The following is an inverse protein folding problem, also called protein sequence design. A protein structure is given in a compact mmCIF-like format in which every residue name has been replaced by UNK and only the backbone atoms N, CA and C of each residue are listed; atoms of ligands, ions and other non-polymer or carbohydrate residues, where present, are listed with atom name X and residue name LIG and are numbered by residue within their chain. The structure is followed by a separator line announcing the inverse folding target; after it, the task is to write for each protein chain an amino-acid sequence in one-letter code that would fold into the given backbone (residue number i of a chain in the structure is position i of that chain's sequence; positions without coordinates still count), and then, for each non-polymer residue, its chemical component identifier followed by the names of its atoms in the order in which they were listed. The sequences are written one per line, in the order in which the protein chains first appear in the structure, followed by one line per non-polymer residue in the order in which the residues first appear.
data_IF_081370840432
#
_entry.id   IF_081370840432
#
_cell.length_a   1.000
_cell.length_b   1.000
_cell.length_c   1.000
_cell.angle_alpha   90.00
_cell.angle_beta   90.00
_cell.angle_gamma   90.00
#
_symmetry.space_group_name_H-M   'P 1'
#
loop_
_entity.id
_entity.type
_entity.pdbx_description
1 polymer ?
#
# COMPACT_ATOMS: atom_id res chain seq x y z
N UNK A 1 22.36 -36.81 -30.52
CA UNK A 1 22.02 -37.22 -29.50
C UNK A 1 21.59 -35.60 -28.57
N UNK A 2 20.65 -35.31 -28.72
CA UNK A 2 19.22 -35.14 -27.96
C UNK A 2 20.05 -35.22 -26.74
N UNK A 3 18.75 -34.01 -25.47
CA UNK A 3 17.95 -32.86 -25.86
C UNK A 3 17.98 -32.36 -24.63
N UNK A 4 17.49 -30.92 -25.09
CA UNK A 4 16.59 -30.47 -24.55
C UNK A 4 15.65 -30.50 -23.76
N UNK A 5 14.95 -29.69 -22.97
CA UNK A 5 13.83 -29.16 -22.25
C UNK A 5 13.41 -29.94 -21.29
N UNK A 6 12.95 -29.70 -19.59
CA UNK A 6 12.41 -30.35 -18.76
C UNK A 6 12.06 -28.70 -17.84
N UNK A 7 11.28 -27.62 -19.17
CA UNK A 7 10.29 -26.93 -18.34
C UNK A 7 8.79 -28.18 -18.64
N UNK A 8 8.55 -29.03 -17.43
CA UNK A 8 7.61 -29.56 -17.94
C UNK A 8 6.34 -28.52 -18.25
N UNK A 9 5.57 -29.13 -18.55
CA UNK A 9 4.00 -28.04 -18.99
C UNK A 9 3.31 -29.62 -19.67
N UNK A 10 2.02 -29.75 -19.00
CA UNK A 10 1.31 -30.53 -19.51
C UNK A 10 0.09 -30.16 -19.61
N UNK A 11 -1.32 -29.85 -20.55
CA UNK A 11 -2.31 -29.32 -20.55
C UNK A 11 -4.12 -29.98 -19.81
N UNK A 12 -4.61 -29.66 -20.25
CA UNK A 12 -6.15 -28.65 -20.39
C UNK A 12 -7.24 -28.81 -19.70
N UNK A 13 -7.70 -27.94 -19.59
CA UNK A 13 -9.46 -27.80 -19.65
C UNK A 13 -9.81 -26.77 -18.94
N UNK A 14 -10.38 -25.04 -19.21
CA UNK A 14 -11.44 -24.43 -18.41
C UNK A 14 -10.90 -23.10 -19.39
N UNK A 15 -11.46 -22.46 -20.16
CA UNK A 15 -11.31 -21.19 -20.77
C UNK A 15 -11.94 -20.16 -19.94
N UNK A 16 -10.96 -19.41 -19.32
CA UNK A 16 -11.82 -18.10 -18.83
C UNK A 16 -10.38 -17.23 -18.86
N UNK A 17 -10.59 -15.73 -19.36
CA UNK A 17 -9.89 -14.82 -19.46
C UNK A 17 -8.64 -14.52 -18.50
N UNK A 18 -7.35 -15.30 -18.26
CA UNK A 18 -6.46 -14.82 -17.67
C UNK A 18 -5.56 -13.53 -17.85
N UNK A 19 -6.42 -12.40 -16.52
CA UNK A 19 -5.94 -11.14 -16.44
C UNK A 19 -4.48 -11.49 -16.02
N UNK A 20 -3.66 -10.43 -17.08
CA UNK A 20 -2.25 -10.59 -16.64
C UNK A 20 -2.09 -10.12 -15.22
N UNK A 21 -1.42 -11.30 -14.72
CA UNK A 21 -0.39 -11.17 -13.64
C UNK A 21 0.34 -9.80 -13.13
N UNK A 22 -0.17 -8.92 -12.95
CA UNK A 22 1.21 -7.92 -12.44
C UNK A 22 2.24 -8.69 -11.70
N UNK A 23 3.02 -8.71 -11.93
CA UNK A 23 4.42 -8.94 -11.42
C UNK A 23 4.06 -10.62 -10.97
N UNK A 24 5.36 -11.54 -11.82
CA UNK A 24 5.44 -12.66 -11.62
C UNK A 24 6.18 -13.44 -10.01
N UNK A 25 5.72 -14.49 -9.54
CA UNK A 25 6.71 -14.78 -8.46
C UNK A 25 7.81 -15.06 -8.55
N UNK A 26 8.06 -15.55 -9.40
CA UNK A 26 10.04 -16.02 -9.74
C UNK A 26 10.49 -14.37 -10.46
N UNK A 27 10.02 -13.57 -10.58
CA UNK A 27 10.44 -11.83 -10.58
C UNK A 27 10.63 -11.06 -9.10
N UNK A 28 9.68 -11.75 -8.60
CA UNK A 28 9.91 -11.24 -6.92
C UNK A 28 11.08 -11.07 -6.23
N UNK A 29 11.18 -12.66 -6.42
CA UNK A 29 12.26 -13.66 -5.71
C UNK A 29 13.62 -13.32 -5.92
N UNK A 30 13.66 -13.12 -7.39
CA UNK A 30 14.96 -12.17 -7.91
C UNK A 30 15.50 -10.72 -7.40
N UNK A 31 14.31 -10.12 -7.54
CA UNK A 31 14.38 -8.57 -7.00
C UNK A 31 14.70 -8.37 -5.52
N UNK A 32 14.55 -9.39 -4.67
CA UNK A 32 14.13 -9.44 -3.65
C UNK A 32 15.77 -10.21 -2.83
N UNK A 33 16.00 -11.02 -3.74
CA UNK A 33 18.00 -11.22 -3.96
C UNK A 33 18.53 -10.37 -4.23
N UNK A 34 18.51 -9.48 -5.57
CA UNK A 34 19.24 -8.38 -5.65
C UNK A 34 19.32 -7.43 -4.51
N UNK A 35 18.43 -7.20 -3.73
CA UNK A 35 18.22 -6.31 -2.56
C UNK A 35 19.17 -6.57 -1.64
N UNK A 36 18.69 -8.12 -1.33
CA UNK A 36 19.72 -8.69 -0.25
C UNK A 36 21.32 -8.60 -0.35
N UNK A 37 21.70 -8.66 -1.75
CA UNK A 37 23.06 -8.73 -2.30
C UNK A 37 23.62 -7.08 -2.52
N UNK A 38 22.96 -5.70 -2.30
CA UNK A 38 23.84 -4.83 -2.15
C UNK A 38 23.51 -4.91 -0.67
N UNK A 39 22.71 -5.07 0.27
CA UNK A 39 22.67 -4.73 1.31
C UNK A 39 21.94 -5.97 2.52
N UNK A 40 22.47 -6.64 3.53
CA UNK A 40 21.59 -7.26 4.36
C UNK A 40 20.31 -6.75 5.16
N UNK A 41 19.08 -6.97 4.96
CA UNK A 41 17.95 -6.19 5.14
C UNK A 41 17.32 -7.29 6.08
N UNK A 42 16.41 -7.00 6.38
CA UNK A 42 15.10 -7.72 7.39
C UNK A 42 13.59 -7.59 6.59
N UNK A 43 12.76 -8.18 6.56
CA UNK A 43 11.79 -8.56 5.98
C UNK A 43 10.75 -7.71 5.49
N UNK A 44 10.49 -6.35 6.59
CA UNK A 44 10.11 -4.96 6.44
C UNK A 44 10.68 -4.02 5.38
N UNK A 45 12.01 -3.91 5.84
CA UNK A 45 12.71 -3.17 4.95
C UNK A 45 12.96 -3.42 3.63
N UNK A 46 12.68 -4.89 3.28
CA UNK A 46 12.81 -5.42 1.92
C UNK A 46 11.25 -5.56 1.41
N UNK A 47 9.69 -5.15 2.27
CA UNK A 47 8.92 -4.84 1.68
C UNK A 47 8.90 -3.32 1.01
N UNK A 48 9.59 -2.13 1.61
CA UNK A 48 9.99 -0.97 1.48
C UNK A 48 10.76 -0.56 0.47
N UNK A 49 11.51 -1.27 0.62
CA UNK A 49 12.19 -1.39 -1.01
C UNK A 49 11.94 -1.96 -2.00
N UNK A 50 11.03 -3.08 -2.00
CA UNK A 50 10.68 -3.49 -3.07
C UNK A 50 9.46 -1.96 -3.92
N UNK A 51 8.71 -1.69 -2.60
CA UNK A 51 8.04 -0.64 -3.52
C UNK A 51 8.27 0.93 -3.67
N UNK A 52 9.54 1.13 -3.43
CA UNK A 52 10.45 2.35 -3.76
C UNK A 52 11.09 1.84 -5.04
N UNK A 53 11.39 1.23 -5.06
CA UNK A 53 12.59 0.34 -6.42
C UNK A 53 11.01 0.47 -7.65
N UNK A 54 9.82 -0.09 -7.56
CA UNK A 54 8.49 -0.41 -8.48
C UNK A 54 7.95 1.31 -8.52
N UNK A 55 8.54 2.42 -7.70
CA UNK A 55 7.70 2.96 -7.88
C UNK A 55 6.71 3.49 -7.32
N UNK A 56 6.52 2.99 -6.16
CA UNK A 56 5.14 2.96 -5.57
C UNK A 56 3.93 2.27 -6.16
N UNK A 57 4.30 1.28 -7.90
CA UNK A 57 3.63 0.85 -8.30
C UNK A 57 2.84 -0.48 -7.71
N UNK A 58 3.79 -1.60 -7.00
CA UNK A 58 3.78 -2.60 -5.94
C UNK A 58 4.54 -2.97 -4.94
N UNK A 59 3.39 -2.99 -3.71
CA UNK A 59 4.26 -3.10 -2.67
C UNK A 59 3.50 -4.72 -2.21
N UNK A 60 4.77 -5.75 -1.77
CA UNK A 60 4.56 -6.94 -1.55
C UNK A 60 4.15 -7.22 -0.05
N UNK A 61 2.74 -8.29 -0.03
CA UNK A 61 2.18 -8.02 1.33
C UNK A 61 3.82 -9.03 1.98
N UNK A 62 3.01 -9.37 3.91
CA UNK A 62 3.86 -10.32 4.30
C UNK A 62 3.19 -11.73 3.81
N UNK A 63 2.12 -11.87 3.28
CA UNK A 63 2.32 -13.31 2.67
C UNK A 63 2.50 -13.92 1.02
N UNK A 64 3.07 -12.69 1.01
CA UNK A 64 4.00 -13.03 -0.51
C UNK A 64 5.25 -12.91 -0.27
N UNK A 65 5.52 -12.00 0.48
CA UNK A 65 7.25 -11.76 0.78
C UNK A 65 7.87 -12.94 1.55
N UNK A 66 7.28 -13.08 2.90
CA UNK A 66 7.57 -13.98 3.59
C UNK A 66 8.30 -15.93 2.59
N UNK A 67 7.17 -16.14 1.94
CA UNK A 67 7.13 -17.72 1.38
C UNK A 67 8.34 -17.05 0.53
N UNK A 68 8.31 -16.10 0.15
CA UNK A 68 9.68 -15.92 -1.16
C UNK A 68 10.88 -15.88 -0.36
N UNK A 69 11.16 -15.41 0.52
CA UNK A 69 12.35 -15.07 1.14
C UNK A 69 12.74 -16.88 1.80
N UNK A 70 11.60 -17.57 2.74
CA UNK A 70 11.97 -18.88 2.63
C UNK A 70 12.16 -19.37 1.43
N UNK A 71 11.95 -19.48 0.25
CA UNK A 71 11.80 -20.30 -0.71
C UNK A 71 13.69 -20.11 -1.32
N UNK A 72 14.49 -18.50 -1.17
CA UNK A 72 15.35 -17.91 -1.29
C UNK A 72 16.22 -18.75 -0.45
N UNK A 73 15.96 -18.68 1.23
CA UNK A 73 16.74 -19.92 1.92
C UNK A 73 16.55 -21.11 1.86
N UNK A 74 15.62 -22.06 1.53
CA UNK A 74 15.17 -23.17 1.48
C UNK A 74 16.13 -23.79 0.38
N UNK A 75 16.55 -22.67 -0.81
CA UNK A 75 17.56 -22.74 -2.10
C UNK A 75 19.08 -22.45 -1.50
N UNK A 76 19.08 -21.98 -0.42
CA UNK A 76 20.92 -21.84 0.09
C UNK A 76 21.15 -20.23 -0.92
N UNK A 77 20.26 -19.38 -1.33
CA UNK A 77 20.82 -18.15 -1.89
C UNK A 77 20.66 -17.41 -0.84
N UNK A 78 19.89 -17.41 -0.19
CA UNK A 78 20.29 -16.46 1.26
C UNK A 78 20.13 -17.07 2.48
N UNK A 79 20.76 -16.62 3.65
CA UNK A 79 21.10 -17.37 5.00
C UNK A 79 20.41 -16.34 5.85
N UNK A 80 20.07 -16.68 7.12
CA UNK A 80 19.41 -15.81 7.98
C UNK A 80 20.65 -15.77 9.53
N UNK A 81 20.93 -14.28 9.71
CA UNK A 81 21.69 -13.62 10.96
C UNK A 81 20.61 -13.39 11.81
N UNK A 82 20.78 -14.35 12.74
CA UNK A 82 20.21 -13.82 14.08
C UNK A 82 20.89 -12.58 14.30
N UNK A 83 20.31 -11.46 14.73
CA UNK A 83 20.94 -10.30 15.68
C UNK A 83 20.19 -10.52 17.17
N UNK A 84 20.49 -9.78 17.88
CA UNK A 84 20.41 -9.57 19.17
C UNK A 84 19.01 -9.20 19.06
N UNK A 85 18.19 -9.87 19.93
CA UNK A 85 17.28 -9.34 19.70
C UNK A 85 15.59 -10.21 19.05
N UNK A 86 16.47 -11.56 18.46
CA UNK A 86 15.52 -12.46 17.49
C UNK A 86 15.27 -11.99 16.06
N UNK A 87 15.41 -11.05 15.70
CA UNK A 87 15.02 -10.42 14.56
C UNK A 87 15.78 -10.75 13.47
N UNK A 88 15.18 -11.76 12.62
CA UNK A 88 16.28 -12.24 11.12
C UNK A 88 16.27 -11.08 9.89
N UNK A 89 17.63 -10.90 10.14
CA UNK A 89 18.38 -10.22 8.81
C UNK A 89 18.68 -11.35 8.05
N UNK A 90 18.78 -11.14 6.67
CA UNK A 90 18.60 -12.13 5.19
C UNK A 90 19.90 -11.36 4.96
N UNK A 91 20.91 -12.30 4.64
CA UNK A 91 22.37 -12.19 3.72
C UNK A 91 22.40 -12.54 2.51
N UNK A 92 22.76 -12.22 1.74
CA UNK A 92 23.64 -13.58 0.45
C UNK A 92 24.25 -14.08 0.67
N UNK A 93 24.56 -15.69 -0.11
CA UNK A 93 25.26 -16.17 0.34
C UNK A 93 26.15 -16.61 -1.28
N UNK A 94 27.36 -17.24 -1.66
CA UNK A 94 27.97 -17.54 -2.97
C UNK A 94 27.03 -17.90 -4.08
N UNK A 95 26.17 -18.99 -3.26
CA UNK A 95 25.49 -19.69 -4.47
C UNK A 95 24.20 -18.69 -4.92
N UNK A 96 23.75 -17.66 -4.07
CA UNK A 96 23.26 -16.50 -4.03
C UNK A 96 23.84 -15.77 -5.36
N UNK A 97 24.74 -15.47 -4.70
CA UNK A 97 25.50 -14.17 -5.97
C UNK A 97 25.47 -14.77 -7.21
N UNK A 98 25.92 -16.55 -7.53
CA UNK A 98 26.14 -17.11 -9.06
C UNK A 98 24.84 -17.38 -9.21
N UNK A 99 23.80 -17.55 -9.04
CA UNK A 99 22.43 -17.48 -9.07
C UNK A 99 22.04 -15.88 -9.95
N UNK A 100 22.17 -14.91 -9.01
CA UNK A 100 22.03 -13.56 -9.51
C UNK A 100 22.71 -13.04 -10.73
N UNK A 101 24.01 -13.77 -10.92
CA UNK A 101 24.79 -13.57 -12.18
C UNK A 101 24.03 -14.42 -13.11
N UNK A 102 23.65 -15.67 -13.27
CA UNK A 102 23.28 -16.05 -14.37
C UNK A 102 22.03 -15.73 -14.53
N UNK A 103 21.26 -15.05 -13.64
CA UNK A 103 20.01 -14.37 -13.96
C UNK A 103 19.97 -12.69 -14.35
N UNK A 104 21.31 -12.48 -14.82
CA UNK A 104 21.23 -10.62 -14.75
C UNK A 104 20.47 -10.10 -15.70
N UNK A 105 20.77 -10.87 -17.09
CA UNK A 105 20.02 -10.40 -18.04
C UNK A 105 18.29 -10.04 -17.93
N UNK A 106 17.86 -11.12 -16.66
CA UNK A 106 16.14 -10.85 -16.24
C UNK A 106 16.18 -9.81 -15.38
N UNK A 107 17.43 -9.80 -14.33
CA UNK A 107 17.07 -9.00 -13.25
C UNK A 107 17.16 -7.03 -13.91
N UNK A 108 18.46 -7.03 -14.94
CA UNK A 108 18.49 -5.60 -16.16
C UNK A 108 17.34 -5.54 -16.52
N UNK A 109 16.18 -6.41 -17.39
CA UNK A 109 14.68 -6.17 -17.56
C UNK A 109 14.06 -5.73 -16.58
N UNK A 110 14.42 -6.77 -15.70
CA UNK A 110 13.10 -6.05 -14.23
C UNK A 110 13.15 -4.68 -14.30
N UNK A 111 14.83 -4.28 -13.54
CA UNK A 111 15.04 -3.40 -13.44
C UNK A 111 14.99 -1.92 -14.64
N UNK A 112 14.48 -2.13 -15.79
CA UNK A 112 14.34 -1.46 -16.84
C UNK A 112 13.25 -1.63 -17.03
N UNK A 113 11.91 -2.79 -16.97
CA UNK A 113 10.63 -2.52 -16.95
C UNK A 113 9.96 -1.52 -15.51
N UNK A 114 10.74 -1.52 -14.28
CA UNK A 114 10.60 -0.70 -13.40
C UNK A 114 10.91 0.70 -13.29
N UNK A 115 10.66 1.22 -14.84
CA UNK A 115 10.84 2.79 -14.98
C UNK A 115 10.07 3.16 -16.07
N UNK A 116 8.79 2.95 -15.95
CA UNK A 116 8.67 4.23 -16.96
C UNK A 116 9.66 5.61 -17.32
N UNK A 117 9.61 6.03 -18.09
CA UNK A 117 10.14 7.15 -18.35
C UNK A 117 8.91 8.61 -17.32
N UNK A 118 8.77 8.60 -16.69
CA UNK A 118 7.79 9.38 -15.82
C UNK A 118 8.91 10.92 -16.21
N UNK A 119 8.79 11.27 -17.39
CA UNK A 119 8.54 12.63 -17.92
C UNK A 119 7.72 13.56 -17.38
N UNK A 120 8.01 14.36 -15.94
CA UNK A 120 6.79 15.33 -15.21
C UNK A 120 6.37 14.40 -13.89
N UNK A 121 7.26 14.74 -13.07
CA UNK A 121 6.71 15.87 -11.84
C UNK A 121 8.00 15.76 -10.92
N UNK A 122 8.16 16.86 -10.22
CA UNK A 122 9.95 17.41 -9.53
C UNK A 122 10.62 16.48 -8.88
N UNK A 123 11.95 16.81 -8.76
CA UNK A 123 12.59 16.25 -7.53
C UNK A 123 11.52 16.10 -6.34
N UNK A 124 12.19 15.28 -5.41
CA UNK A 124 11.53 14.86 -3.77
C UNK A 124 12.11 16.32 -3.54
N UNK A 125 10.70 17.33 -3.00
CA UNK A 125 11.32 18.23 -2.09
C UNK A 125 12.52 18.48 -0.92
N UNK A 126 13.56 19.47 -1.46
CA UNK A 126 14.55 19.30 -0.30
C UNK A 126 14.11 19.01 1.18
N UNK A 127 13.16 19.97 1.64
CA UNK A 127 12.51 19.92 2.79
C UNK A 127 11.79 18.87 3.23
N UNK A 128 11.43 17.40 2.17
CA UNK A 128 10.77 16.47 3.39
C UNK A 128 12.41 15.97 4.12
N UNK A 129 13.34 16.01 3.19
CA UNK A 129 14.75 15.63 3.22
C UNK A 129 15.29 16.22 4.63
N UNK A 130 15.34 17.09 4.21
CA UNK A 130 15.64 17.80 6.01
C UNK A 130 15.13 17.81 6.97
N UNK A 131 13.42 17.77 6.72
CA UNK A 131 12.83 17.38 8.13
C UNK A 131 12.92 15.80 8.15
N UNK A 132 13.06 14.92 7.54
CA UNK A 132 13.51 13.57 8.03
C UNK A 132 14.78 13.66 9.01
N UNK A 133 15.85 14.09 8.78
CA UNK A 133 17.20 14.38 8.83
C UNK A 133 17.14 15.23 10.32
N UNK A 134 15.96 16.09 10.60
CA UNK A 134 16.03 16.77 11.60
C UNK A 134 15.44 15.96 13.44
N UNK A 135 14.09 15.13 11.99
CA UNK A 135 13.59 14.10 13.18
C UNK A 135 14.77 12.36 13.38
N UNK A 136 15.19 12.30 12.60
CA UNK A 136 15.95 10.95 12.62
C UNK A 136 17.27 11.40 14.14
N UNK A 137 18.20 12.98 13.82
CA UNK A 137 18.34 13.32 14.50
C UNK A 137 18.05 13.66 16.01
N UNK A 138 16.60 14.07 16.20
CA UNK A 138 15.77 14.47 17.61
C UNK A 138 15.84 12.65 18.21
N UNK A 139 15.56 12.23 17.24
CA UNK A 139 15.70 10.46 18.22
C UNK A 139 16.92 10.08 18.35
N UNK A 140 17.91 10.03 17.72
CA UNK A 140 19.47 9.94 17.98
C UNK A 140 20.21 10.73 18.67
N UNK A 141 19.79 11.71 19.07
CA UNK A 141 20.64 12.49 20.33
C UNK A 141 20.50 11.83 21.46
N UNK A 142 20.26 10.63 22.06
CA UNK A 142 19.84 9.74 23.15
C UNK A 142 21.14 8.55 23.11
N UNK A 143 22.00 8.32 21.76
CA UNK A 143 22.89 7.34 21.89
C UNK A 143 23.96 7.24 23.33
N UNK A 144 23.89 8.02 24.09
CA UNK A 144 24.58 8.28 25.47
C UNK A 144 23.87 8.07 26.73
N UNK A 145 22.29 8.04 26.76
CA UNK A 145 22.03 8.11 28.20
C UNK A 145 21.43 7.10 28.30
N UNK A 146 21.11 6.79 29.30
CA UNK A 146 19.65 6.07 30.33
C UNK A 146 18.84 5.65 29.77
N UNK A 147 18.23 4.12 29.55
CA UNK A 147 16.87 3.17 29.07
C UNK A 147 15.92 4.47 29.02
N UNK A 148 15.00 4.99 28.05
CA UNK A 148 14.16 5.70 27.73
C UNK A 148 12.73 4.90 28.56
N UNK A 149 12.52 5.20 29.33
CA UNK A 149 11.53 4.81 30.16
C UNK A 149 9.89 4.77 28.76
N UNK A 150 9.37 3.12 28.75
CA UNK A 150 8.39 3.20 28.06
C UNK A 150 7.37 3.85 27.69
N UNK A 151 7.23 4.22 28.78
CA UNK A 151 5.82 6.18 28.60
C UNK A 151 6.25 6.74 27.48
N UNK A 152 7.60 7.28 27.70
CA UNK A 152 8.31 8.23 26.57
C UNK A 152 8.30 7.66 24.93
N UNK A 153 8.71 6.31 24.58
CA UNK A 153 8.53 5.80 24.07
C UNK A 153 7.12 5.37 22.92
N UNK A 154 5.89 5.49 23.61
CA UNK A 154 4.72 5.03 23.47
C UNK A 154 4.12 6.65 23.27
N UNK A 155 4.63 7.97 23.67
CA UNK A 155 4.16 8.72 23.03
C UNK A 155 5.37 9.44 21.89
N UNK A 156 6.74 9.04 21.65
CA UNK A 156 6.77 9.33 20.52
C UNK A 156 6.37 8.49 19.04
N UNK A 157 5.78 6.91 19.58
CA UNK A 157 5.13 6.54 18.87
C UNK A 157 3.72 6.98 18.28
N UNK A 158 3.46 7.60 19.31
CA UNK A 158 1.67 8.46 19.16
C UNK A 158 2.21 9.81 18.29
N UNK A 159 3.00 10.42 18.80
CA UNK A 159 3.68 11.82 17.71
C UNK A 159 4.17 11.25 16.49
N UNK A 160 4.78 10.13 15.61
CA UNK A 160 4.92 9.85 14.90
C UNK A 160 3.82 9.54 13.81
N UNK A 161 2.71 8.68 14.44
CA UNK A 161 1.54 8.24 13.96
C UNK A 161 0.92 9.73 13.24
N UNK A 162 -0.01 10.24 14.15
CA UNK A 162 -0.13 11.90 14.30
C UNK A 162 0.29 12.32 12.92
N UNK A 163 1.20 12.69 12.87
CA UNK A 163 2.23 13.37 12.00
C UNK A 163 2.32 12.85 10.75
N UNK A 164 2.57 10.99 10.35
CA UNK A 164 2.02 10.09 9.01
C UNK A 164 0.76 10.27 8.69
N UNK A 165 -0.39 10.12 9.70
CA UNK A 165 -1.64 10.39 9.31
C UNK A 165 -2.12 12.00 8.63
N UNK A 166 -1.09 12.97 9.18
CA UNK A 166 -1.55 14.56 8.27
C UNK A 166 -1.29 14.40 7.41
N UNK A 167 -0.05 13.79 6.74
CA UNK A 167 1.22 13.59 5.48
C UNK A 167 0.45 12.60 4.69
N UNK A 168 -0.45 11.97 5.03
CA UNK A 168 -1.50 10.82 4.24
C UNK A 168 -2.53 11.51 3.84
N UNK A 169 -3.18 12.39 4.84
CA UNK A 169 -4.12 13.03 4.88
C UNK A 169 -3.97 14.12 2.82
N UNK A 170 -2.54 14.90 3.34
CA UNK A 170 -2.33 15.61 2.27
C UNK A 170 -2.60 15.20 0.93
N UNK A 171 -1.28 13.96 0.98
CA UNK A 171 -1.10 13.23 -0.12
C UNK A 171 -2.06 12.74 -0.97
N UNK A 172 -3.46 12.82 -0.25
CA UNK A 172 -4.73 11.76 -0.78
C UNK A 172 -5.59 12.97 -0.84
N UNK A 173 -5.15 14.37 -0.34
CA UNK A 173 -5.86 15.37 -0.90
C UNK A 173 -5.80 15.21 -2.79
N UNK A 174 -7.67 15.56 -3.28
CA UNK A 174 -7.47 15.46 -5.05
C UNK A 174 -7.10 16.61 -5.48
N UNK A 175 -5.80 15.65 -6.06
CA UNK A 175 -5.55 16.87 -7.50
C UNK A 175 -6.14 16.52 -8.54
N UNK A 176 -7.37 17.20 -8.14
CA UNK A 176 -8.54 17.55 -9.18
C UNK A 176 -7.93 17.48 -11.05
N UNK A 177 -8.37 16.94 -11.73
CA UNK A 177 -7.86 17.21 -12.90
C UNK A 177 -9.33 18.43 -13.61
N UNK A 178 -9.29 19.30 -14.41
CA UNK A 178 -10.43 20.04 -15.11
C UNK A 178 -10.82 18.70 -15.82
N UNK A 179 -12.28 18.21 -15.29
CA UNK A 179 -13.67 17.59 -16.28
C UNK A 179 -14.05 16.17 -15.05
N UNK A 180 -13.37 16.12 -13.70
CA UNK A 180 -13.91 15.60 -12.50
C UNK A 180 -15.43 15.87 -12.19
N UNK A 181 -16.34 14.90 -12.23
CA UNK A 181 -17.37 15.55 -11.37
C UNK A 181 -17.50 14.83 -9.96
N UNK A 182 -18.14 15.64 -9.38
CA UNK A 182 -18.78 15.60 -7.92
C UNK A 182 -19.77 15.99 -7.14
N UNK A 183 -20.00 15.35 -6.18
CA UNK A 183 -21.23 15.45 -5.46
C UNK A 183 -21.32 15.37 -4.35
N UNK A 184 -22.00 15.98 -2.98
CA UNK A 184 -21.69 15.51 -2.24
C UNK A 184 -23.41 15.44 -1.22
N UNK A 185 -23.74 14.41 -0.67
CA UNK A 185 -24.82 13.71 0.60
C UNK A 185 -24.32 14.46 1.56
N UNK A 186 -25.67 15.28 2.46
CA UNK A 186 -25.74 15.07 3.79
C UNK A 186 -26.54 14.49 4.32
N UNK A 187 -26.41 13.80 5.00
CA UNK A 187 -27.57 12.35 5.51
C UNK A 187 -27.52 12.80 7.11
N UNK A 188 -29.16 13.73 7.24
CA UNK A 188 -29.11 14.26 8.64
C UNK A 188 -28.81 12.35 9.70
N UNK A 189 -28.24 12.34 10.28
CA UNK A 189 -28.71 10.81 11.51
C UNK A 189 -27.78 11.22 12.42
N UNK A 190 -28.21 11.30 14.16
CA UNK A 190 -27.01 10.99 14.86
C UNK A 190 -26.12 9.69 15.08
N UNK A 191 -26.24 8.85 14.07
CA UNK A 191 -25.45 7.79 14.54
C UNK A 191 -24.27 7.67 13.38
N UNK A 192 -23.76 8.86 12.36
CA UNK A 192 -22.91 8.87 11.63
C UNK A 192 -21.87 8.31 11.74
N UNK A 193 -20.79 7.91 12.87
CA UNK A 193 -19.91 7.03 13.28
C UNK A 193 -20.12 5.54 12.96
N UNK A 194 -21.48 4.82 13.07
CA UNK A 194 -21.65 3.41 12.97
C UNK A 194 -21.68 3.27 11.38
N UNK A 195 -22.28 4.40 10.52
CA UNK A 195 -22.35 4.24 9.19
C UNK A 195 -21.02 4.51 8.62
N UNK A 196 -20.16 5.37 9.18
CA UNK A 196 -18.26 5.58 8.50
C UNK A 196 -18.15 3.99 9.01
N UNK A 197 -18.22 3.73 10.44
CA UNK A 197 -17.89 2.41 10.74
C UNK A 197 -18.11 1.12 9.59
N UNK A 198 -19.06 1.23 9.31
CA UNK A 198 -20.18 0.01 8.67
C UNK A 198 -19.29 -0.11 7.20
N UNK A 199 -19.41 0.80 6.51
CA UNK A 199 -18.97 1.21 5.00
C UNK A 199 -17.40 1.12 4.90
N UNK A 200 -17.15 1.62 5.87
CA UNK A 200 -15.49 1.50 5.89
C UNK A 200 -14.71 -0.18 5.95
N UNK A 201 -15.24 -0.94 6.88
CA UNK A 201 -15.72 -2.45 7.05
C UNK A 201 -15.99 -3.16 5.92
N UNK A 202 -16.81 -2.87 5.46
CA UNK A 202 -16.99 -3.60 4.26
C UNK A 202 -16.15 -3.33 2.80
N UNK A 203 -15.64 -2.20 2.70
CA UNK A 203 -14.97 -1.60 1.75
C UNK A 203 -12.93 -2.20 1.55
N UNK A 204 -13.15 -1.82 3.27
CA UNK A 204 -11.45 -2.70 3.51
C UNK A 204 -11.58 -4.01 3.05
N UNK A 205 -12.43 -5.22 2.56
CA UNK A 205 -11.99 -6.30 1.99
C UNK A 205 -11.61 -5.72 0.46
N UNK A 206 -12.35 -4.78 -0.07
CA UNK A 206 -11.74 -4.28 -1.67
C UNK A 206 -10.44 -3.49 -1.96
N UNK A 207 -10.83 -2.62 -0.91
CA UNK A 207 -9.61 -1.29 -1.73
C UNK A 207 -8.83 -1.00 0.05
N UNK A 208 -7.66 -0.38 -0.19
CA UNK A 208 -7.04 -0.06 1.11
C UNK A 208 -8.30 1.44 1.38
N UNK A 209 -8.34 1.56 2.56
CA UNK A 209 -9.39 2.36 3.52
C UNK A 209 -8.80 2.99 4.65
N UNK A 210 -8.51 4.57 4.49
CA UNK A 210 -8.33 5.29 5.65
C UNK A 210 -9.20 6.02 6.42
N UNK A 211 -9.31 5.50 7.44
CA UNK A 211 -10.51 5.49 8.27
C UNK A 211 -9.45 6.57 10.19
N UNK A 212 -10.27 7.51 10.78
CA UNK A 212 -9.91 7.72 11.52
C UNK A 212 -11.84 8.16 12.75
N UNK A 213 -11.91 7.94 13.96
CA UNK A 213 -13.20 8.26 14.43
C UNK A 213 -14.37 8.94 13.79
N UNK A 214 -13.77 10.21 12.92
CA UNK A 214 -14.76 10.93 12.52
C UNK A 214 -15.00 11.17 11.00
N UNK A 215 -13.64 10.50 9.89
CA UNK A 215 -14.00 10.72 8.99
C UNK A 215 -13.14 9.31 8.21
N UNK A 216 -13.30 8.94 7.08
CA UNK A 216 -13.03 8.15 6.21
C UNK A 216 -13.04 8.47 4.70
N UNK A 217 -11.84 7.82 4.54
CA UNK A 217 -11.74 8.07 2.97
C UNK A 217 -10.77 6.47 1.88
N UNK A 218 -11.61 5.98 0.97
CA UNK A 218 -11.51 5.20 0.11
C UNK A 218 -11.38 5.36 -1.16
N UNK A 219 -10.64 4.65 -2.41
CA UNK A 219 -10.59 4.69 -3.58
C UNK A 219 -11.39 3.52 -3.81
N UNK A 220 -12.06 3.35 -5.42
CA UNK A 220 -12.68 2.85 -6.38
C UNK A 220 -11.99 2.94 -7.28
N UNK A 221 -12.63 1.60 -8.19
CA UNK A 221 -11.97 1.75 -10.00
C UNK A 221 -12.93 3.07 -10.63
N UNK A 222 -13.81 3.77 -10.15
CA UNK A 222 -15.06 4.69 -10.90
C UNK A 222 -14.44 5.94 -9.83
N UNK A 223 -14.00 6.16 -9.54
CA UNK A 223 -13.82 7.25 -8.21
C UNK A 223 -13.39 7.04 -6.85
N UNK A 224 -13.39 8.10 -6.20
CA UNK A 224 -13.12 8.46 -4.92
C UNK A 224 -14.41 8.77 -4.07
N UNK A 225 -14.51 7.98 -2.40
CA UNK A 225 -15.26 8.25 -1.53
C UNK A 225 -14.82 9.22 -0.42
N UNK A 226 -15.07 9.95 0.29
CA UNK A 226 -15.13 10.50 1.43
C UNK A 226 -16.03 10.61 2.43
N UNK A 227 -15.88 10.56 3.70
CA UNK A 227 -17.19 10.29 4.28
C UNK A 227 -16.60 11.09 5.86
N UNK A 228 -17.19 12.16 6.32
CA UNK A 228 -17.14 12.81 7.45
C UNK A 228 -18.53 12.69 8.46
N UNK A 229 -17.98 12.97 9.89
CA UNK A 229 -19.77 12.48 10.80
C UNK A 229 -19.00 14.08 11.44
N UNK A 230 -19.98 14.68 11.14
CA UNK A 230 -20.29 16.02 11.86
C UNK A 230 -21.21 15.63 12.80
N UNK A 231 -22.05 17.02 13.57
CA UNK A 231 -22.64 16.79 14.34
C UNK A 231 -24.26 16.81 14.21
N UNK A 232 -25.05 15.10 14.43
CA UNK A 232 -25.98 14.91 13.55
C UNK A 232 -26.08 14.98 12.03
N UNK A 233 -25.35 15.23 11.67
CA UNK A 233 -25.09 14.78 9.72
C UNK A 233 -23.51 13.98 9.65
N UNK A 234 -24.03 12.70 8.50
CA UNK A 234 -23.19 11.79 8.09
C UNK A 234 -23.07 12.47 6.47
N UNK A 235 -22.29 13.04 6.45
CA UNK A 235 -21.39 13.63 4.91
C UNK A 235 -20.53 12.91 3.81
N UNK A 236 -21.18 12.32 2.77
CA UNK A 236 -20.55 11.86 1.95
C UNK A 236 -19.79 12.28 0.58
N UNK A 237 -19.11 12.62 0.63
CA UNK A 237 -18.75 13.20 -0.73
C UNK A 237 -18.17 11.87 -1.76
N UNK A 238 -18.54 12.48 -3.18
CA UNK A 238 -18.31 11.53 -4.25
C UNK A 238 -17.36 12.69 -5.64
N UNK A 239 -16.34 11.65 -5.57
CA UNK A 239 -16.06 12.23 -6.93
C UNK A 239 -15.19 11.27 -7.78
N UNK A 240 -15.68 11.59 -9.02
CA UNK A 240 -16.09 10.42 -10.10
C UNK A 240 -15.44 11.16 -11.33
N UNK A 241 -14.61 10.14 -12.34
CA UNK A 241 -13.67 10.50 -13.36
C UNK A 241 -14.49 11.03 -14.53
N UNK A 242 -15.97 10.82 -14.55
CA UNK A 242 -17.14 11.75 -15.19
C UNK A 242 -18.51 11.24 -14.78
N UNK A 243 -19.17 12.32 -15.26
CA UNK A 243 -20.94 11.67 -15.05
C UNK A 243 -21.98 10.48 -14.50
N UNK A 244 -21.06 9.80 -15.56
CA UNK A 244 -21.82 8.89 -15.66
C UNK A 244 -20.79 7.51 -14.46
N UNK A 245 -20.00 7.79 -14.34
CA UNK A 245 -19.36 6.84 -13.57
C UNK A 245 -19.78 7.81 -11.80
N UNK A 246 -19.63 8.95 -11.48
CA UNK A 246 -20.37 9.59 -10.56
C UNK A 246 -22.08 8.95 -10.32
N UNK A 247 -22.60 8.87 -10.85
CA UNK A 247 -24.05 8.27 -10.96
C UNK A 247 -24.01 6.85 -10.80
N UNK A 248 -23.17 6.03 -11.16
CA UNK A 248 -22.61 4.59 -11.13
C UNK A 248 -22.43 4.50 -9.32
N UNK A 249 -21.22 5.17 -8.69
CA UNK A 249 -21.10 5.51 -7.28
C UNK A 249 -21.89 5.85 -6.26
N UNK A 250 -22.99 6.56 -6.90
CA UNK A 250 -24.34 7.12 -5.91
C UNK A 250 -24.98 5.65 -5.63
N UNK A 251 -25.37 4.75 -6.73
CA UNK A 251 -26.53 3.88 -6.48
C UNK A 251 -25.52 2.74 -5.48
N UNK A 252 -24.66 2.52 -6.19
CA UNK A 252 -23.78 1.58 -4.96
C UNK A 252 -23.95 2.38 -3.07
N UNK A 253 -23.24 3.28 -3.19
CA UNK A 253 -23.31 3.59 -2.04
C UNK A 253 -24.67 4.30 -1.46
N UNK A 254 -26.03 4.08 -2.00
CA UNK A 254 -27.32 4.44 -0.83
C UNK A 254 -27.35 2.82 -0.81
N UNK A 255 -27.58 2.26 -1.73
CA UNK A 255 -27.60 0.77 -1.76
C UNK A 255 -26.89 -0.03 -0.74
N UNK A 256 -25.68 0.49 -0.07
CA UNK A 256 -24.75 0.20 0.82
C UNK A 256 -25.55 0.68 2.50
N UNK A 257 -25.73 1.76 2.01
CA UNK A 257 -26.23 2.79 3.35
C UNK A 257 -27.56 2.25 3.61
N UNK A 258 -28.69 1.95 2.43
CA UNK A 258 -29.77 1.15 3.18
C UNK A 258 -29.53 0.24 3.79
N UNK A 259 -28.30 -0.70 3.54
CA UNK A 259 -28.49 -2.32 3.64
C UNK A 259 -27.48 -1.83 5.33
N UNK A 260 -27.33 -0.61 5.55
CA UNK A 260 -26.44 -0.36 6.77
C UNK A 260 -27.51 0.20 7.53
N UNK A 261 -28.76 0.51 7.31
CA UNK A 261 -29.12 1.43 7.94
C UNK A 261 -30.39 0.62 8.89
N UNK A 262 -30.13 -0.56 9.49
CA UNK A 262 -31.17 -1.47 9.70
C UNK A 262 -32.03 -0.85 10.61
N UNK A 263 -33.29 -0.89 10.66
CA UNK A 263 -34.10 -0.08 11.66
C UNK A 263 -33.93 1.68 11.60
N UNK A 264 -33.21 1.81 10.66
CA UNK A 264 -33.78 3.62 10.59
C UNK A 264 -33.65 4.07 9.24
N UNK A 265 -34.75 5.14 8.72
CA UNK A 265 -34.54 5.48 7.18
C UNK A 265 -33.96 6.86 6.87
N UNK A 266 -32.99 6.66 5.88
CA UNK A 266 -32.24 7.73 5.94
C UNK A 266 -32.47 8.03 4.03
N UNK A 267 -32.61 9.67 4.13
CA UNK A 267 -32.69 10.38 3.05
C UNK A 267 -31.15 10.80 2.68
N UNK A 268 -31.22 10.29 1.89
CA UNK A 268 -29.58 10.79 0.86
C UNK A 268 -30.33 11.88 -0.41
N UNK A 269 -29.81 12.93 -0.20
CA UNK A 269 -29.92 13.43 -1.13
C UNK A 269 -28.41 14.27 -1.79
N UNK A 270 -27.99 13.43 -3.32
CA UNK A 270 -27.28 14.18 -4.09
C UNK A 270 -27.33 15.34 -4.16
N UNK A 271 -25.88 16.32 -4.36
CA UNK A 271 -26.13 18.06 -4.64
C UNK A 271 -24.66 17.85 -5.56
N UNK A 272 -24.92 18.43 -6.55
CA UNK A 272 -23.49 18.66 -7.20
C UNK A 272 -22.95 19.87 -6.62
N UNK A 273 -21.53 19.69 -6.59
CA UNK A 273 -20.24 20.34 -6.24
C UNK A 273 -19.09 20.95 -6.74
#
# INVERSE_FOLDING_TARGET
MVGQSELDTQPAAGKTGRRARAFDYGELRLLLLAIIAKQPSHGYELIHEVNERLGGTYKPSPGVLYPALTWLYDRGYAEIDLEKGGRKRYRITDEGNAFLSANKTVIDMLVARVVPKAQGHGKSPQAIVEAMDHLKRALSLRAKMEPVADQVVTRIGEIIHVAANQIEALLNAPTLSAGAAKCVADIVTPNGERFLRRLGSHFQHRTPVVMDENSGHFRMSMGEVRMEVLEGIFRVTLTALNEEKLTEMQHILVRHLEEAAVRETLEVIWQPV
#
